data_IF_108868812968
#
_entry.id   IF_108868812968
#
_cell.length_a   1.000
_cell.length_b   1.000
_cell.length_c   1.000
_cell.angle_alpha   90.00
_cell.angle_beta   90.00
_cell.angle_gamma   90.00
#
_symmetry.space_group_name_H-M   'P 1'
#
loop_
_entity.id
_entity.type
_entity.pdbx_description
1 polymer ?
#
# COMPACT_ATOMS: atom_id res chain seq x y z
N UNK A 1 -1.89 13.25 6.04
CA UNK A 1 -2.22 12.55 5.15
C UNK A 1 -1.42 11.41 4.74
N UNK A 2 -0.74 10.40 4.76
CA UNK A 2 -0.16 9.86 3.59
C UNK A 2 -1.22 8.75 2.33
N UNK A 3 -1.12 8.95 1.50
CA UNK A 3 -1.74 8.41 0.29
C UNK A 3 -0.95 7.30 -0.38
N UNK A 4 -1.05 6.12 -0.22
CA UNK A 4 -0.25 4.62 -0.99
C UNK A 4 -0.84 4.69 -1.95
N UNK A 5 -0.34 4.69 -3.03
CA UNK A 5 -0.82 4.88 -4.26
C UNK A 5 0.08 3.30 -4.65
N UNK A 6 -0.76 2.50 -4.96
CA UNK A 6 -0.41 0.85 -5.41
C UNK A 6 -0.66 0.73 -6.48
N UNK A 7 0.85 0.61 -7.11
CA UNK A 7 0.86 -0.09 -8.66
C UNK A 7 0.86 -1.39 -8.86
N UNK A 8 0.50 -2.00 -10.27
CA UNK A 8 0.42 -3.25 -10.77
C UNK A 8 1.97 -3.17 -11.41
N UNK A 9 2.53 -4.32 -11.88
CA UNK A 9 4.04 -4.44 -12.41
C UNK A 9 3.82 -3.89 -13.78
N UNK A 10 3.00 -3.10 -14.70
CA UNK A 10 2.53 -2.93 -16.01
C UNK A 10 2.43 -1.25 -15.46
N UNK A 11 2.97 -0.18 -14.23
CA UNK A 11 2.84 0.72 -13.79
C UNK A 11 1.36 1.12 -13.82
N UNK A 12 0.65 0.50 -13.94
CA UNK A 12 -1.24 0.54 -13.78
C UNK A 12 -1.00 0.62 -12.17
N UNK A 13 -1.83 1.89 -11.92
CA UNK A 13 -2.82 2.66 -10.73
C UNK A 13 -4.04 1.14 -10.35
N UNK A 14 -3.80 0.29 -9.40
CA UNK A 14 -4.72 -0.79 -8.97
C UNK A 14 -5.68 0.30 -8.10
N UNK A 15 -4.98 0.91 -7.02
CA UNK A 15 -5.85 1.69 -5.73
C UNK A 15 -5.11 2.92 -5.16
N UNK A 16 -5.40 3.75 -4.47
CA UNK A 16 -4.53 4.42 -3.49
C UNK A 16 -5.31 4.16 -2.31
N UNK A 17 -4.81 3.66 -1.00
CA UNK A 17 -4.99 4.02 0.36
C UNK A 17 -4.78 4.99 1.29
N UNK A 18 -5.97 5.38 1.80
CA UNK A 18 -5.33 6.47 2.71
C UNK A 18 -5.23 5.97 3.92
N UNK A 19 -4.10 5.95 4.29
CA UNK A 19 -3.64 5.94 5.40
C UNK A 19 -3.43 6.84 6.51
N UNK A 20 -4.35 6.24 7.58
CA UNK A 20 -4.13 7.18 8.66
C UNK A 20 -2.97 6.49 10.00
N UNK A 21 -2.20 7.29 10.25
CA UNK A 21 -1.09 6.41 11.50
C UNK A 21 -1.86 7.04 12.52
N UNK A 22 -2.77 5.69 13.03
CA UNK A 22 -3.55 5.63 14.19
C UNK A 22 -2.62 5.92 15.33
N UNK A 23 -1.85 6.73 16.12
CA UNK A 23 -1.58 6.61 17.30
C UNK A 23 -0.64 8.35 17.19
N UNK A 24 -0.37 8.56 18.28
CA UNK A 24 0.64 9.90 18.88
C UNK A 24 1.73 8.65 19.74
N UNK A 25 3.17 8.66 18.83
CA UNK A 25 4.28 8.41 19.09
C UNK A 25 4.87 6.95 18.19
N UNK A 26 3.96 6.25 17.72
CA UNK A 26 4.65 5.39 17.13
C UNK A 26 5.31 6.14 15.44
N UNK A 27 6.53 5.90 15.45
CA UNK A 27 7.14 6.23 14.01
C UNK A 27 6.67 4.94 13.72
N UNK A 28 5.65 5.80 12.97
CA UNK A 28 5.20 4.76 11.44
C UNK A 28 5.96 4.94 10.17
N UNK A 29 6.75 3.96 9.48
CA UNK A 29 7.83 3.89 8.62
C UNK A 29 6.75 4.23 7.27
N UNK A 30 7.65 4.00 6.30
CA UNK A 30 7.20 3.80 4.73
C UNK A 30 7.15 2.47 4.79
N UNK A 31 8.21 1.60 5.18
CA UNK A 31 8.01 0.22 5.20
C UNK A 31 6.57 -0.81 5.59
N UNK A 32 6.52 -0.02 7.07
CA UNK A 32 5.04 -0.01 7.81
C UNK A 32 4.05 -0.01 6.88
N UNK A 33 3.53 1.04 5.93
CA UNK A 33 2.75 1.45 5.30
C UNK A 33 2.64 0.54 4.55
N UNK A 34 3.84 0.09 3.50
CA UNK A 34 3.77 -0.15 2.13
C UNK A 34 3.23 -1.90 2.55
N UNK A 35 3.55 -2.48 3.79
CA UNK A 35 3.45 -3.91 4.15
C UNK A 35 1.41 -3.97 4.07
N UNK A 36 1.46 -3.26 5.05
CA UNK A 36 -0.27 -2.78 5.28
C UNK A 36 -1.19 -2.66 4.06
N UNK A 37 -0.38 -1.87 3.24
CA UNK A 37 -1.35 -1.75 1.53
C UNK A 37 -0.78 -3.04 0.81
N UNK A 38 0.32 -3.62 0.59
CA UNK A 38 0.21 -4.63 0.10
C UNK A 38 -0.67 -6.13 1.16
N UNK A 39 -1.28 -5.71 2.39
CA UNK A 39 -2.40 -7.07 2.39
C UNK A 39 -3.65 -6.36 2.46
N UNK A 40 -4.23 -5.16 2.11
CA UNK A 40 -5.22 -4.97 2.02
C UNK A 40 -5.93 -5.12 0.35
N UNK A 41 -4.46 -4.52 -0.49
CA UNK A 41 -4.86 -5.16 -2.06
C UNK A 41 -4.97 -6.65 -2.38
N UNK A 42 -4.80 -7.23 -1.51
CA UNK A 42 -4.80 -9.02 -1.57
C UNK A 42 -5.54 -9.45 -0.61
N UNK A 43 -6.12 -8.68 0.17
CA UNK A 43 -7.50 -9.36 0.81
C UNK A 43 -8.44 -8.39 0.19
N UNK A 44 -8.98 -7.33 -0.28
CA UNK A 44 -9.61 -7.28 -1.38
C UNK A 44 -9.55 -7.65 -2.81
N UNK A 45 -9.12 -8.77 -2.93
CA UNK A 45 -9.06 -10.01 -3.83
C UNK A 45 -8.69 -8.72 -5.30
N UNK A 46 -7.96 -7.46 -5.14
CA UNK A 46 -6.93 -6.57 -6.45
C UNK A 46 -6.32 -7.66 -7.24
N UNK A 47 -5.59 -8.41 -6.33
CA UNK A 47 -4.21 -9.25 -6.94
C UNK A 47 -4.31 -10.48 -6.19
N UNK A 48 -3.71 -11.51 -6.66
CA UNK A 48 -3.16 -12.79 -6.30
C UNK A 48 -1.70 -12.54 -5.14
N UNK A 49 -1.40 -13.48 -3.98
CA UNK A 49 -0.35 -13.48 -3.66
C UNK A 49 0.55 -13.84 -4.28
N UNK A 50 0.57 -14.35 -5.45
CA UNK A 50 2.31 -14.17 -5.78
C UNK A 50 2.67 -12.69 -6.70
N UNK A 51 1.26 -12.09 -6.94
CA UNK A 51 1.33 -11.03 -7.62
C UNK A 51 1.86 -9.62 -6.94
N UNK A 52 1.48 -9.77 -5.62
CA UNK A 52 1.45 -8.57 -4.71
C UNK A 52 2.82 -8.63 -4.71
N UNK A 53 4.10 -9.69 -4.69
CA UNK A 53 5.57 -9.09 -4.58
C UNK A 53 5.92 -8.09 -5.63
N UNK A 54 5.19 -8.03 -6.76
CA UNK A 54 4.99 -7.77 -8.25
C UNK A 54 5.11 -5.96 -8.43
N UNK A 55 4.13 -5.46 -6.94
CA UNK A 55 3.66 -4.61 -6.48
C UNK A 55 4.99 -3.17 -6.54
N UNK A 56 4.18 -2.11 -7.05
CA UNK A 56 5.43 -0.84 -6.90
C UNK A 56 4.23 -0.46 -5.85
N UNK A 57 5.07 0.69 -4.58
CA UNK A 57 4.10 1.29 -3.58
C UNK A 57 4.94 2.92 -3.82
N UNK A 58 3.87 3.98 -3.97
CA UNK A 58 4.61 5.37 -3.58
C UNK A 58 3.34 5.99 -2.79
N UNK A 59 4.24 6.86 -2.17
CA UNK A 59 3.51 7.56 -1.00
C UNK A 59 3.56 8.89 -2.00
N UNK A 60 2.10 9.45 -1.55
CA UNK A 60 1.54 10.54 -2.82
C UNK A 60 0.93 11.45 -0.92
N UNK A 61 1.25 12.78 -0.95
CA UNK A 61 0.50 13.73 -0.81
C UNK A 61 -0.68 14.06 -0.35
#
# INVERSE_FOLDING_TARGET
MANIEVRDADGKVLHTYEMYAAGYGTLVTDEDLFEEAKRNVVDDGLVSKDEADKLTFTITD
#
